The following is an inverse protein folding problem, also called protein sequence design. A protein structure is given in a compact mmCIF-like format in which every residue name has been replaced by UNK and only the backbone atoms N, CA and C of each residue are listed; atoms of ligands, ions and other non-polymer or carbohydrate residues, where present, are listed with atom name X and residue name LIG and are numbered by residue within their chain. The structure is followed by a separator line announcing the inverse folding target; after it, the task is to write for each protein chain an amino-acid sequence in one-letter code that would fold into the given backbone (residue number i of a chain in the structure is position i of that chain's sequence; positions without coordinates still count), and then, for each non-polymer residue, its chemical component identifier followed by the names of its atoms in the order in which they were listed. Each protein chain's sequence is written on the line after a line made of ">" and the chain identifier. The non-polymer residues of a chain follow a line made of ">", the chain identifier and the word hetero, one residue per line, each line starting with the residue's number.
data_IF_530952573584
#
_entry.id   IF_530952573584
#
_cell.length_a   1.000
_cell.length_b   1.000
_cell.length_c   1.000
_cell.angle_alpha   90.00
_cell.angle_beta   90.00
_cell.angle_gamma   90.00
#
_symmetry.space_group_name_H-M   'P 1'
#
loop_
_entity.id
_entity.type
_entity.pdbx_description
1 polymer ?
#
# COMPACT_ATOMS: atom_id res chain seq x y z
N UNK A 1 -19.95 -9.12 -7.48
CA UNK A 1 -19.34 -9.64 -6.58
C UNK A 1 -17.27 -9.61 -7.69
N UNK A 2 -16.37 -9.38 -6.82
CA UNK A 2 -15.02 -9.26 -7.37
C UNK A 2 -14.57 -10.82 -7.49
N UNK A 3 -13.88 -11.21 -8.21
CA UNK A 3 -14.08 -12.61 -8.30
C UNK A 3 -13.01 -13.01 -7.85
N UNK A 4 -12.75 -12.42 -7.00
CA UNK A 4 -11.69 -12.59 -5.97
C UNK A 4 -11.93 -12.20 -3.92
N UNK A 5 -13.03 -11.65 -3.85
CA UNK A 5 -14.06 -11.46 -2.77
C UNK A 5 -14.00 -10.79 -2.16
N UNK A 6 -12.72 -9.72 -2.69
CA UNK A 6 -12.56 -8.53 -1.85
C UNK A 6 -13.10 -7.11 -1.91
N UNK A 7 -13.75 -7.00 -0.52
CA UNK A 7 -15.62 -6.75 -0.09
C UNK A 7 -14.64 -4.94 -0.25
N UNK A 8 -13.61 -4.54 0.69
CA UNK A 8 -12.93 -3.16 1.07
C UNK A 8 -11.48 -2.67 0.74
N UNK A 9 -11.09 -4.06 -0.78
CA UNK A 9 -10.08 -3.50 -1.58
C UNK A 9 -10.15 -3.38 -2.57
N UNK A 10 -9.25 -2.74 -3.36
CA UNK A 10 -9.12 -2.08 -4.79
C UNK A 10 -7.87 -2.69 -5.00
N UNK A 11 -7.89 -3.48 -6.30
CA UNK A 11 -6.93 -3.94 -7.22
C UNK A 11 -6.70 -2.56 -8.24
N UNK A 12 -4.73 -1.76 -7.47
CA UNK A 12 -4.79 -0.64 -8.27
C UNK A 12 -3.83 -1.30 -9.25
N UNK A 13 -3.72 -1.00 -10.59
CA UNK A 13 -2.44 -1.29 -11.45
C UNK A 13 -2.23 -0.23 -11.95
N UNK A 14 -1.03 0.28 -11.06
CA UNK A 14 -0.08 1.81 -11.41
C UNK A 14 1.50 1.07 -11.50
N UNK A 15 2.18 2.21 -12.15
CA UNK A 15 3.56 2.15 -11.85
C UNK A 15 4.00 2.70 -10.79
N UNK A 16 4.98 1.99 -9.75
CA UNK A 16 5.73 2.98 -8.96
C UNK A 16 7.17 3.06 -9.35
N UNK A 17 8.16 3.63 -8.33
CA UNK A 17 9.41 4.03 -8.62
C UNK A 17 9.86 2.52 -7.94
N UNK A 18 10.65 2.26 -8.22
CA UNK A 18 11.64 0.75 -8.28
C UNK A 18 12.32 0.83 -6.35
N UNK A 19 12.84 2.40 -6.21
CA UNK A 19 13.21 2.71 -5.06
C UNK A 19 12.17 2.02 -3.77
N UNK A 20 11.25 3.07 -3.94
CA UNK A 20 10.13 3.46 -3.10
C UNK A 20 9.38 1.99 -2.51
N UNK A 21 9.40 0.78 -4.42
CA UNK A 21 8.88 -0.45 -3.82
C UNK A 21 9.84 -1.73 -3.02
N UNK A 22 11.29 -1.11 -3.15
CA UNK A 22 11.91 -2.18 -2.37
C UNK A 22 12.06 -1.69 -1.23
N UNK A 23 12.05 -0.38 -0.96
CA UNK A 23 12.01 0.26 0.41
C UNK A 23 10.75 -0.51 1.38
N UNK A 24 9.66 -0.04 0.87
CA UNK A 24 8.21 -0.48 1.11
C UNK A 24 8.61 -2.27 1.26
N UNK A 25 9.17 -2.75 0.51
CA UNK A 25 9.12 -4.39 0.80
C UNK A 25 10.08 -4.76 2.07
N UNK A 26 11.03 -4.17 1.77
CA UNK A 26 12.30 -4.23 3.29
C UNK A 26 11.37 -4.17 4.67
N UNK A 27 11.05 -3.04 4.62
CA UNK A 27 9.82 -2.66 5.44
C UNK A 27 8.79 -3.74 5.95
N UNK A 28 8.32 -4.38 5.06
CA UNK A 28 7.09 -5.50 5.14
C UNK A 28 8.13 -6.74 6.05
N UNK A 29 9.03 -7.17 5.34
CA UNK A 29 10.10 -7.75 5.88
C UNK A 29 10.49 -7.65 7.38
N UNK A 30 11.00 -6.75 7.52
CA UNK A 30 11.51 -6.07 8.94
C UNK A 30 10.40 -6.29 9.93
N UNK A 31 9.08 -5.91 9.46
CA UNK A 31 8.14 -5.40 10.46
C UNK A 31 7.13 -6.27 10.44
N UNK A 32 7.56 -7.30 9.70
CA UNK A 32 6.21 -8.71 9.03
C UNK A 32 4.83 -8.08 9.10
N UNK A 33 4.65 -6.52 8.99
CA UNK A 33 3.45 -5.51 8.28
C UNK A 33 3.45 -6.58 6.87
N UNK A 34 2.49 -7.16 6.40
CA UNK A 34 2.11 -6.87 4.83
C UNK A 34 2.19 -5.94 4.05
N UNK A 35 2.35 -5.82 3.01
CA UNK A 35 2.76 -4.90 1.70
C UNK A 35 1.85 -4.20 1.85
N UNK A 36 0.60 -4.76 1.47
CA UNK A 36 -0.61 -4.24 1.38
C UNK A 36 -1.09 -3.52 2.30
N UNK A 37 -1.10 -3.53 3.36
CA UNK A 37 -1.02 -2.61 4.84
C UNK A 37 -0.19 -1.62 5.01
N UNK A 38 1.06 -1.86 4.49
CA UNK A 38 2.19 -0.78 4.43
C UNK A 38 1.62 0.38 3.52
N UNK A 39 1.20 0.10 2.07
CA UNK A 39 1.12 0.93 1.19
C UNK A 39 -0.53 1.27 1.37
N UNK A 40 -1.50 0.87 2.19
CA UNK A 40 -2.98 1.57 2.81
C UNK A 40 -2.24 2.87 3.35
N UNK A 41 -1.23 2.26 4.71
CA UNK A 41 -0.75 3.66 5.75
C UNK A 41 -0.11 4.75 4.88
N UNK A 42 0.97 4.06 4.15
CA UNK A 42 1.42 5.48 3.40
C UNK A 42 -0.11 6.41 2.25
N UNK A 43 -0.74 5.37 1.72
CA UNK A 43 -1.57 6.62 0.90
C UNK A 43 -2.70 7.04 1.93
N UNK A 44 -2.75 6.83 3.58
CA UNK A 44 -3.16 7.72 4.41
C UNK A 44 -2.83 8.47 5.40
N UNK A 45 -1.28 8.57 5.12
CA UNK A 45 -0.51 9.73 5.43
C UNK A 45 -0.23 10.61 4.41
N UNK A 46 -0.28 10.67 3.68
CA UNK A 46 -0.24 11.41 2.48
C UNK A 46 -2.12 12.01 1.95
N UNK A 47 -2.87 11.16 2.24
CA UNK A 47 -4.21 12.04 2.02
C UNK A 47 -4.79 12.66 3.53
N UNK A 48 -3.80 12.57 4.96
CA UNK A 48 -3.97 13.46 5.94
C UNK A 48 -3.31 14.65 5.53
N UNK A 49 -2.29 14.55 4.78
CA UNK A 49 -1.13 16.17 4.76
C UNK A 49 -1.88 16.78 3.72
N UNK A 50 -2.44 15.79 3.28
CA UNK A 50 -2.72 16.91 2.04
C UNK A 50 -4.37 18.19 1.93
N UNK A 51 -4.98 17.25 3.07
CA UNK A 51 -5.82 18.06 4.33
C UNK A 51 -5.90 19.04 4.58
N UNK A 52 -4.42 19.25 5.14
CA UNK A 52 -3.80 20.42 5.78
C UNK A 52 -3.70 21.33 5.09
#
# INVERSE_FOLDING_TARGET
>A
MDKYGLKNRIRISNAIDKDLYEGLKKMSEETMVPMSKLLDKAIELLLKESQK
#
